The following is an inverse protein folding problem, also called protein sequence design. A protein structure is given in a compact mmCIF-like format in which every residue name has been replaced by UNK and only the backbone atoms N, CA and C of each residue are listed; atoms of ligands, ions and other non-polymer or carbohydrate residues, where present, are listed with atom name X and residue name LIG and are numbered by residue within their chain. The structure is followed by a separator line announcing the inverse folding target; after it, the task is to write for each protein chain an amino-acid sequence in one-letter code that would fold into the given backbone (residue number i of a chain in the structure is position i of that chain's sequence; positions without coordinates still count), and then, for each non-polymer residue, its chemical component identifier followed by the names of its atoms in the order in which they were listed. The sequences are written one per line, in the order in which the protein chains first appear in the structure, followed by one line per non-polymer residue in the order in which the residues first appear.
data_IF_207842135905
#
_entry.id   IF_207842135905
#
_cell.length_a   1.000
_cell.length_b   1.000
_cell.length_c   1.000
_cell.angle_alpha   90.00
_cell.angle_beta   90.00
_cell.angle_gamma   90.00
#
_symmetry.space_group_name_H-M   'P 1'
#
loop_
_entity.id
_entity.type
_entity.pdbx_description
1 polymer ?
#
# COMPACT_ATOMS: atom_id res chain seq x y z
N UNK A 1 -20.70 0.28 7.02
CA UNK A 1 -19.25 1.04 7.01
C UNK A 1 -18.60 1.11 6.09
N UNK A 2 -18.08 2.67 6.38
CA UNK A 2 -17.55 3.80 5.32
C UNK A 2 -16.36 3.72 5.39
N UNK A 3 -15.53 3.51 4.58
CA UNK A 3 -13.88 3.60 4.28
C UNK A 3 -13.67 4.80 3.82
N UNK A 4 -13.47 5.72 4.91
CA UNK A 4 -13.05 7.27 4.92
C UNK A 4 -11.52 7.00 4.43
N UNK A 5 -10.57 7.04 3.67
CA UNK A 5 -9.26 6.75 3.28
C UNK A 5 -8.82 8.51 3.47
N UNK A 6 -8.53 8.71 4.79
CA UNK A 6 -7.61 9.85 4.73
C UNK A 6 -6.67 10.30 3.61
N UNK A 7 -6.63 11.14 2.20
CA UNK A 7 -5.47 11.18 1.91
C UNK A 7 -4.85 11.94 2.18
N UNK A 8 -3.64 11.13 2.86
CA UNK A 8 -2.09 11.81 3.00
C UNK A 8 -1.41 12.17 1.65
N UNK A 9 -1.52 13.75 1.50
CA UNK A 9 -0.90 14.14 0.17
C UNK A 9 0.05 13.24 -0.44
N UNK A 10 -0.02 13.20 -2.04
CA UNK A 10 0.08 11.99 -2.53
C UNK A 10 1.34 13.23 -3.37
N UNK A 11 2.53 12.91 -3.18
CA UNK A 11 3.20 13.89 -4.58
C UNK A 11 4.27 12.46 -5.14
N UNK A 12 3.21 12.27 -6.51
CA UNK A 12 3.83 11.80 -7.61
C UNK A 12 2.49 11.36 -8.97
N UNK A 13 2.12 11.49 -9.77
CA UNK A 13 1.26 11.93 -10.70
C UNK A 13 0.90 10.11 -11.47
N UNK A 14 1.22 8.90 -10.41
CA UNK A 14 1.73 7.83 -10.29
C UNK A 14 0.63 7.07 -9.60
N UNK A 15 0.05 5.31 -10.07
CA UNK A 15 -0.62 4.83 -8.84
C UNK A 15 0.71 4.35 -7.57
N UNK A 16 -0.50 4.12 -6.30
CA UNK A 16 0.73 4.06 -5.45
C UNK A 16 0.30 2.25 -4.87
N UNK A 17 1.02 1.36 -4.57
CA UNK A 17 0.80 0.51 -3.02
C UNK A 17 0.48 1.06 -1.79
N UNK A 18 -0.56 1.25 -0.96
CA UNK A 18 -0.46 1.41 0.54
C UNK A 18 -0.59 0.15 1.52
N UNK A 19 0.10 -0.83 2.10
CA UNK A 19 0.23 -1.62 2.49
C UNK A 19 0.16 -1.14 4.38
N UNK A 20 -0.92 -1.36 5.13
CA UNK A 20 -0.62 -1.13 6.49
C UNK A 20 -0.88 -2.63 7.50
N UNK A 21 -0.42 -2.09 8.40
CA UNK A 21 -0.80 -2.77 9.96
C UNK A 21 -2.00 -2.12 10.75
N UNK A 22 -3.18 -3.04 10.72
CA UNK A 22 -4.16 -2.50 11.73
C UNK A 22 -4.28 -3.27 13.13
N UNK A 23 -4.37 -2.81 14.29
CA UNK A 23 -4.50 -3.17 15.72
C UNK A 23 -5.86 -2.56 15.59
N UNK A 24 -6.69 -3.44 16.11
CA UNK A 24 -7.80 -2.77 16.78
C UNK A 24 -8.32 -1.52 15.63
N UNK A 25 -8.49 -2.00 14.46
CA UNK A 25 -9.07 -0.79 13.28
C UNK A 25 -8.72 0.13 13.51
N UNK A 26 -7.15 0.16 13.60
CA UNK A 26 -6.56 1.63 13.91
C UNK A 26 -4.82 1.23 13.27
N UNK A 27 -5.05 1.95 12.08
CA UNK A 27 -3.46 2.19 11.39
C UNK A 27 -2.30 2.36 12.17
N UNK A 28 -1.28 1.50 12.71
CA UNK A 28 -0.06 1.60 13.58
C UNK A 28 0.77 1.46 12.76
N UNK A 29 0.97 0.89 11.40
CA UNK A 29 1.98 1.00 10.57
C UNK A 29 1.68 1.13 9.30
N UNK A 30 2.59 1.99 8.27
CA UNK A 30 2.34 1.94 6.81
C UNK A 30 3.46 2.21 5.99
N UNK A 31 3.57 1.49 4.76
CA UNK A 31 4.22 1.62 3.86
C UNK A 31 3.89 2.04 2.32
N UNK A 32 4.23 2.50 1.79
CA UNK A 32 3.82 3.32 0.24
C UNK A 32 5.09 2.58 -0.50
N UNK A 33 4.49 2.25 -1.61
CA UNK A 33 4.89 1.45 -2.83
C UNK A 33 4.73 3.01 -3.88
N UNK A 34 5.41 3.09 -4.63
CA UNK A 34 5.12 4.72 -5.76
C UNK A 34 6.19 3.74 -6.85
N UNK A 35 6.61 2.66 -6.58
CA UNK A 35 7.35 2.06 -7.78
C UNK A 35 7.00 1.75 -8.96
N UNK A 36 7.40 1.46 -10.44
CA UNK A 36 6.79 0.61 -11.39
C UNK A 36 7.69 -1.05 -11.44
N UNK A 37 8.25 -1.23 -10.43
CA UNK A 37 8.97 -2.63 -10.43
C UNK A 37 7.75 -3.35 -9.99
N UNK A 38 7.68 -4.63 -10.12
CA UNK A 38 6.76 -6.06 -9.00
C UNK A 38 7.33 -5.59 -7.44
N UNK A 39 6.34 -5.33 -7.06
CA UNK A 39 5.66 -5.78 -6.03
C UNK A 39 5.48 -6.94 -4.70
N UNK A 40 6.55 -7.39 -4.12
CA UNK A 40 6.13 -9.04 -3.51
C UNK A 40 6.16 -8.31 -1.85
N UNK A 41 5.17 -9.75 -1.57
CA UNK A 41 4.13 -9.46 -0.22
C UNK A 41 4.83 -10.51 0.47
N UNK A 42 5.94 -10.74 1.43
CA UNK A 42 6.42 -12.09 2.45
C UNK A 42 7.50 -12.25 1.50
N UNK A 43 8.19 -13.54 1.92
CA UNK A 43 9.48 -14.16 1.63
C UNK A 43 8.92 -14.85 0.01
N UNK A 44 7.94 -15.52 0.42
CA UNK A 44 8.01 -16.10 -0.88
C UNK A 44 7.14 -15.09 -2.56
N UNK A 45 8.00 -15.86 -3.39
CA UNK A 45 8.10 -14.75 -4.30
C UNK A 45 6.36 -14.87 -5.30
N UNK A 46 5.46 -15.47 -4.52
CA UNK A 46 4.02 -16.38 -5.13
C UNK A 46 2.84 -15.33 -4.98
N UNK A 47 3.05 -13.96 -4.52
CA UNK A 47 2.22 -13.03 -3.99
C UNK A 47 3.26 -11.60 -4.48
N UNK A 48 3.36 -11.50 -5.83
CA UNK A 48 3.73 -10.41 -6.34
C UNK A 48 2.41 -9.54 -7.54
N UNK A 49 2.65 -7.86 -7.16
CA UNK A 49 1.57 -7.47 -7.46
C UNK A 49 2.74 -6.81 -8.52
N UNK A 50 1.97 -5.97 -9.75
CA UNK A 50 2.42 -5.12 -10.48
C UNK A 50 1.37 -3.63 -10.76
N UNK A 51 2.32 -2.43 -10.45
CA UNK A 51 1.03 -1.42 -10.55
C UNK A 51 1.12 -0.77 -11.85
N UNK A 52 -0.30 -0.64 -12.80
CA UNK A 52 0.07 0.04 -13.59
C UNK A 52 0.29 1.14 -13.58
#
# INVERSE_FOLDING_TARGET
MRWDWMTSRAPSAGRALRVGVLLRDNLVEERVFSTNAPITIGQSLRCTLSLP
#
